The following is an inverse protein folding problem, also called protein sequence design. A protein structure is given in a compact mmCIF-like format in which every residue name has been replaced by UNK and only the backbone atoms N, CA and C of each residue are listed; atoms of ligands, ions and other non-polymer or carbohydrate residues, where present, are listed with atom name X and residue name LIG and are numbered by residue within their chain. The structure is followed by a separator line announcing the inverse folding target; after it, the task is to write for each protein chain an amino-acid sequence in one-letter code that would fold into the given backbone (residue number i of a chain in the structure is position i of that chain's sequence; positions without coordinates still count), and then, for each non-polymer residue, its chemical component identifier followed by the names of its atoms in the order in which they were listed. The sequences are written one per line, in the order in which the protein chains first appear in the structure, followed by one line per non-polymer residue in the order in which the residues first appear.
data_IF_953855861782
#
_entry.id   IF_953855861782
#
_cell.length_a   1.000
_cell.length_b   1.000
_cell.length_c   1.000
_cell.angle_alpha   90.00
_cell.angle_beta   90.00
_cell.angle_gamma   90.00
#
_symmetry.space_group_name_H-M   'P 1'
#
loop_
_entity.id
_entity.type
_entity.pdbx_description
1 polymer ?
#
# COMPACT_ATOMS: atom_id res chain seq x y z
N UNK A 1 3.74 -76.55 49.35
CA UNK A 1 2.60 -75.96 50.85
C UNK A 1 2.63 -74.47 50.17
N UNK A 2 1.19 -74.59 50.16
CA UNK A 2 0.88 -72.69 49.33
C UNK A 2 1.06 -72.07 50.23
N UNK A 3 1.23 -70.30 50.37
CA UNK A 3 0.57 -69.63 50.64
C UNK A 3 0.60 -68.58 49.32
N UNK A 4 -1.22 -68.20 48.69
CA UNK A 4 -1.46 -67.02 48.09
C UNK A 4 -1.29 -66.21 49.22
N UNK A 5 -1.10 -64.62 48.74
CA UNK A 5 -1.93 -63.57 49.34
C UNK A 5 -2.14 -62.53 48.35
N UNK A 6 -3.42 -62.10 48.67
CA UNK A 6 -3.97 -61.33 47.44
C UNK A 6 -3.36 -59.86 47.03
N UNK A 7 -3.45 -59.48 45.98
CA UNK A 7 -3.16 -57.87 45.75
C UNK A 7 -4.50 -57.21 45.77
N UNK A 8 -4.94 -56.10 46.51
CA UNK A 8 -6.13 -55.18 46.81
C UNK A 8 -5.92 -54.20 46.22
N UNK A 9 -6.38 -53.45 45.50
CA UNK A 9 -6.09 -52.13 44.50
C UNK A 9 -6.68 -51.02 45.86
N UNK A 10 -5.66 -49.87 46.34
CA UNK A 10 -6.07 -48.73 46.62
C UNK A 10 -5.15 -48.19 46.05
N UNK A 11 -5.74 -47.41 44.98
CA UNK A 11 -4.61 -46.67 44.45
C UNK A 11 -5.16 -44.85 44.77
N UNK A 12 -4.54 -44.83 45.48
CA UNK A 12 -4.47 -43.30 45.98
C UNK A 12 -4.99 -42.04 45.23
N UNK A 13 -5.69 -41.71 45.32
CA UNK A 13 -6.06 -40.23 44.46
C UNK A 13 -4.99 -39.26 44.37
N UNK A 14 -4.05 -39.03 44.28
CA UNK A 14 -2.96 -37.88 44.60
C UNK A 14 -3.42 -36.54 43.21
N UNK A 15 -4.23 -35.90 43.38
CA UNK A 15 -4.22 -34.30 42.73
C UNK A 15 -3.04 -33.88 42.65
N UNK A 16 -2.00 -34.10 41.36
CA UNK A 16 -1.17 -33.25 41.57
C UNK A 16 -1.57 -31.69 40.41
N UNK A 17 -2.41 -31.25 41.02
CA UNK A 17 -2.57 -29.69 40.44
C UNK A 17 -1.32 -29.05 40.56
N UNK A 18 -0.26 -29.54 39.34
CA UNK A 18 0.97 -28.06 39.29
C UNK A 18 0.38 -27.40 38.13
N UNK A 19 -0.03 -26.30 38.76
CA UNK A 19 -0.21 -24.85 38.24
C UNK A 19 1.50 -24.63 37.30
N UNK A 20 1.53 -25.14 36.32
CA UNK A 20 2.42 -24.68 34.98
C UNK A 20 1.24 -23.30 34.88
N UNK A 21 1.47 -22.08 35.48
CA UNK A 21 0.95 -20.80 35.05
C UNK A 21 2.10 -20.73 33.35
N UNK A 22 1.56 -21.08 32.18
CA UNK A 22 2.09 -20.42 31.04
C UNK A 22 2.11 -19.51 31.32
N UNK A 23 3.91 -18.88 31.46
CA UNK A 23 4.39 -17.55 31.38
C UNK A 23 3.62 -17.23 29.53
N UNK A 24 2.30 -17.05 29.23
CA UNK A 24 1.90 -16.09 28.30
C UNK A 24 2.68 -14.69 28.65
N UNK A 25 3.57 -14.94 28.37
CA UNK A 25 4.24 -13.63 27.69
C UNK A 25 3.62 -13.43 26.44
N UNK A 26 2.86 -12.91 26.53
CA UNK A 26 1.92 -12.13 25.43
C UNK A 26 2.99 -11.19 24.85
N UNK A 27 3.71 -11.45 23.76
CA UNK A 27 5.32 -10.60 22.81
C UNK A 27 3.78 -9.37 22.42
N UNK A 28 3.16 -8.42 23.18
CA UNK A 28 2.36 -7.82 22.63
C UNK A 28 3.42 -6.62 21.91
N UNK A 29 3.08 -6.44 20.69
CA UNK A 29 3.69 -5.59 19.62
C UNK A 29 5.06 -5.94 18.99
N UNK A 30 4.95 -6.72 18.04
CA UNK A 30 5.66 -6.86 16.70
C UNK A 30 6.14 -5.78 16.41
N UNK A 31 6.95 -4.69 16.70
CA UNK A 31 6.61 -3.21 15.66
C UNK A 31 8.04 -3.44 15.46
N UNK A 32 8.26 -2.96 13.82
CA UNK A 32 9.20 -3.17 12.75
C UNK A 32 9.14 -1.47 12.29
N UNK A 33 10.72 -1.50 12.39
CA UNK A 33 10.89 0.31 11.49
C UNK A 33 12.30 -0.73 10.06
N UNK A 34 11.15 -0.25 9.23
CA UNK A 34 11.52 -0.51 7.73
C UNK A 34 11.86 0.72 6.92
N UNK A 35 12.78 0.60 6.28
CA UNK A 35 13.41 1.49 5.32
C UNK A 35 12.20 1.49 3.70
N UNK A 36 11.56 2.30 3.36
CA UNK A 36 10.67 2.16 2.51
C UNK A 36 10.92 3.22 1.40
N UNK A 37 11.08 3.29 0.32
CA UNK A 37 11.21 4.18 -0.78
C UNK A 37 9.55 4.18 -1.74
N UNK A 38 9.24 5.72 -1.47
CA UNK A 38 7.92 6.15 -2.69
C UNK A 38 8.08 6.64 -3.29
N UNK A 39 7.63 5.98 -4.82
CA UNK A 39 7.90 6.70 -6.13
C UNK A 39 7.25 8.16 -6.78
N UNK A 40 8.08 8.85 -7.62
CA UNK A 40 7.87 10.23 -7.68
C UNK A 40 6.05 10.58 -8.45
N UNK A 41 5.29 9.13 -8.61
CA UNK A 41 3.56 9.30 -9.42
C UNK A 41 3.55 8.77 -7.89
N UNK A 42 1.98 8.54 -8.27
CA UNK A 42 0.83 7.56 -7.66
C UNK A 42 0.13 6.44 -8.83
N UNK A 43 -0.27 5.58 -8.99
CA UNK A 43 -0.85 4.72 -9.73
C UNK A 43 -2.53 5.29 -9.32
N UNK A 44 -3.39 4.25 -10.19
CA UNK A 44 -4.89 4.03 -10.10
C UNK A 44 -4.89 2.62 -9.43
N UNK A 45 -5.62 2.81 -8.66
CA UNK A 45 -5.82 1.23 -7.81
C UNK A 45 -7.51 1.22 -7.14
N UNK A 46 -7.59 -0.14 -6.55
CA UNK A 46 -9.43 -0.29 -6.15
C UNK A 46 -8.64 -1.38 -5.05
N UNK A 47 -8.96 -0.50 -4.05
CA UNK A 47 -9.26 -1.23 -2.52
C UNK A 47 -10.97 -1.43 -2.76
N UNK A 48 -12.06 -0.44 -1.45
CA UNK A 48 -12.93 -0.73 -0.86
C UNK A 48 -13.72 0.25 -2.54
N UNK A 49 -12.62 1.30 -2.88
CA UNK A 49 -13.37 2.45 -4.14
C UNK A 49 -12.36 2.56 -5.04
N UNK A 50 -12.80 2.81 -6.19
CA UNK A 50 -11.32 3.44 -7.16
C UNK A 50 -10.95 4.57 -6.40
N UNK A 51 -8.84 4.96 -6.42
CA UNK A 51 -8.57 5.53 -5.44
C UNK A 51 -6.95 5.64 -6.21
N UNK A 52 -6.04 6.35 -5.63
CA UNK A 52 -5.03 6.66 -5.88
C UNK A 52 -3.96 5.87 -5.14
N UNK A 53 -2.99 5.19 -5.53
CA UNK A 53 -1.82 4.62 -4.58
C UNK A 53 -0.65 4.97 -4.58
N UNK A 54 -0.05 4.67 -3.78
CA UNK A 54 1.47 4.61 -3.86
C UNK A 54 2.24 3.50 -4.99
N UNK A 55 3.48 3.67 -5.42
CA UNK A 55 4.42 2.64 -6.00
C UNK A 55 5.42 2.94 -5.06
N UNK A 56 5.91 1.89 -3.69
CA UNK A 56 7.20 1.63 -2.87
C UNK A 56 7.68 0.59 -3.43
N UNK A 57 9.06 0.85 -2.59
CA UNK A 57 9.76 -0.27 -2.72
C UNK A 57 10.46 -0.46 -0.99
N UNK A 58 10.26 -1.65 -0.40
CA UNK A 58 10.51 -1.94 1.50
C UNK A 58 11.27 -2.67 1.22
N UNK A 59 12.48 -2.63 2.05
CA UNK A 59 13.64 -3.31 2.50
C UNK A 59 14.29 -4.28 1.76
N UNK A 60 14.48 -4.80 1.61
CA UNK A 60 15.45 -5.60 0.46
C UNK A 60 15.46 -5.26 -0.86
N UNK A 61 14.39 -4.83 -1.19
CA UNK A 61 13.55 -4.44 -2.74
C UNK A 61 14.45 -3.51 -3.17
N UNK A 62 14.55 -2.49 -2.00
CA UNK A 62 15.28 -1.01 -2.24
C UNK A 62 16.42 -1.38 -3.50
N UNK A 63 16.02 -0.48 -4.72
CA UNK A 63 17.30 -0.05 -5.54
C UNK A 63 17.21 -1.05 -6.92
N UNK A 64 16.13 -2.04 -6.35
CA UNK A 64 15.41 -2.21 -7.60
C UNK A 64 15.02 -2.10 -8.84
N UNK A 65 14.25 -2.79 -9.79
CA UNK A 65 13.77 -2.13 -10.82
C UNK A 65 12.29 -1.96 -10.90
N UNK A 66 11.54 -2.79 -10.01
CA UNK A 66 10.19 -3.54 -9.92
C UNK A 66 9.54 -2.14 -8.99
N UNK A 67 8.48 -1.94 -8.97
CA UNK A 67 7.90 -1.01 -7.72
C UNK A 67 6.60 -1.63 -6.90
N UNK A 68 6.08 -2.06 -6.03
CA UNK A 68 4.98 -2.61 -5.48
C UNK A 68 3.48 -1.73 -5.13
N UNK A 69 2.56 -1.98 -5.46
CA UNK A 69 1.54 -0.92 -4.89
C UNK A 69 1.14 -1.19 -3.71
N UNK A 70 1.15 -0.13 -2.92
CA UNK A 70 1.17 0.25 -1.73
C UNK A 70 -0.23 1.27 -1.45
N UNK A 71 -1.10 0.49 -0.49
CA UNK A 71 -2.50 0.92 -0.41
C UNK A 71 -2.84 1.81 1.11
N UNK A 72 -1.72 1.72 1.95
CA UNK A 72 -2.09 2.05 3.11
C UNK A 72 -1.66 3.73 2.68
N UNK A 73 -2.09 3.80 4.00
CA UNK A 73 -2.18 5.83 3.92
C UNK A 73 -0.43 5.46 5.50
N UNK A 74 0.32 6.88 5.08
CA UNK A 74 1.48 6.46 5.86
C UNK A 74 1.55 7.69 7.16
N UNK A 75 1.15 7.62 8.45
CA UNK A 75 0.70 8.29 8.97
C UNK A 75 1.48 9.44 9.13
N UNK A 76 1.49 10.60 9.10
CA UNK A 76 2.75 11.65 9.20
C UNK A 76 3.43 12.05 7.60
N UNK A 77 3.08 11.65 7.09
CA UNK A 77 3.56 11.63 5.64
C UNK A 77 2.84 12.47 4.57
N UNK A 78 3.16 13.47 4.25
CA UNK A 78 2.96 14.14 2.98
C UNK A 78 3.02 14.39 1.35
N UNK A 79 2.61 13.81 1.27
CA UNK A 79 3.07 12.57 -0.53
C UNK A 79 3.02 14.32 -1.59
N UNK A 80 4.21 14.47 -1.81
CA UNK A 80 4.26 15.64 -3.16
C UNK A 80 4.14 14.75 -4.58
N UNK A 81 3.77 15.14 -5.92
CA UNK A 81 3.80 14.33 -7.15
C UNK A 81 5.81 15.17 -7.62
N UNK A 82 5.98 14.22 -7.93
CA UNK A 82 7.38 14.67 -8.80
C UNK A 82 9.03 14.47 -8.28
N UNK A 83 8.16 13.80 -6.76
CA UNK A 83 9.95 13.72 -5.66
C UNK A 83 9.67 11.85 -5.36
N UNK A 84 10.64 11.66 -5.69
CA UNK A 84 11.41 10.47 -5.45
C UNK A 84 11.85 10.33 -3.33
N UNK A 85 10.81 9.52 -2.65
CA UNK A 85 10.96 9.71 -1.39
C UNK A 85 11.33 8.62 -0.69
N UNK A 86 12.74 9.05 0.48
CA UNK A 86 13.38 7.78 1.23
C UNK A 86 13.01 7.72 2.78
N UNK A 87 12.54 6.99 3.22
CA UNK A 87 11.48 7.20 4.53
C UNK A 87 11.85 5.92 5.49
N UNK A 88 11.93 6.75 6.66
CA UNK A 88 12.00 5.46 7.75
C UNK A 88 10.44 4.93 8.08
N UNK A 89 10.15 3.53 8.37
CA UNK A 89 8.34 3.67 8.62
C UNK A 89 8.16 2.65 9.46
N UNK A 90 7.52 2.82 10.73
CA UNK A 90 7.07 2.07 11.61
C UNK A 90 5.91 1.37 10.93
N UNK A 91 6.10 0.00 11.40
CA UNK A 91 5.10 -0.71 11.15
C UNK A 91 4.89 -1.54 12.26
N UNK A 92 3.43 -1.25 12.95
CA UNK A 92 2.49 -1.41 13.86
C UNK A 92 1.44 -2.39 13.48
N UNK A 93 1.14 -3.78 13.73
CA UNK A 93 0.56 -4.97 13.89
C UNK A 93 -0.78 -4.76 14.35
N UNK A 94 -2.00 -4.51 13.44
CA UNK A 94 -2.89 -4.62 14.14
C UNK A 94 -3.63 -5.48 14.98
N UNK A 95 -4.22 -5.86 16.19
CA UNK A 95 -5.07 -6.57 16.25
C UNK A 95 -5.89 -6.77 15.82
N UNK A 96 -6.66 -7.80 15.61
CA UNK A 96 -8.30 -8.58 14.76
C UNK A 96 -8.38 -7.38 13.73
N UNK A 97 -7.66 -7.10 12.56
CA UNK A 97 -7.98 -5.92 11.57
C UNK A 97 -9.48 -6.50 10.92
N UNK A 98 -9.69 -6.06 9.89
CA UNK A 98 -10.93 -5.93 9.44
C UNK A 98 -10.21 -7.29 8.01
N UNK A 99 -10.81 -8.39 7.69
CA UNK A 99 -10.63 -8.95 6.50
C UNK A 99 -10.33 -8.81 5.27
N UNK A 100 -10.72 -7.56 5.11
CA UNK A 100 -10.19 -6.29 3.66
C UNK A 100 -9.08 -5.50 4.41
N UNK A 101 -9.14 -5.50 5.52
CA UNK A 101 -7.61 -4.47 6.33
C UNK A 101 -6.70 -4.97 6.11
N UNK A 102 -5.61 -3.60 5.88
CA UNK A 102 -4.26 -4.37 6.35
C UNK A 102 -4.10 -4.43 7.92
N UNK A 103 -2.92 -5.51 8.11
CA UNK A 103 -2.70 -6.52 9.36
C UNK A 103 -1.75 -4.91 10.06
N UNK A 104 -1.72 -3.83 9.38
CA UNK A 104 -0.58 -3.17 9.82
C UNK A 104 -0.93 -1.67 9.78
N UNK A 105 -0.55 -0.81 10.86
CA UNK A 105 -0.26 0.66 10.57
C UNK A 105 0.71 1.03 10.53
N UNK A 106 0.78 2.32 9.53
CA UNK A 106 2.35 2.61 9.06
C UNK A 106 2.44 4.00 9.36
N UNK A 107 3.34 4.09 10.81
CA UNK A 107 3.83 5.61 10.90
C UNK A 107 4.67 6.32 10.54
N UNK A 108 4.66 7.08 10.14
CA UNK A 108 6.78 7.83 9.49
C UNK A 108 7.39 8.15 10.80
N UNK A 109 8.09 7.87 10.63
CA UNK A 109 9.49 7.90 11.66
C UNK A 109 10.31 8.82 11.53
N UNK A 110 10.60 9.06 10.25
CA UNK A 110 11.50 10.27 9.84
C UNK A 110 11.79 9.96 7.89
N UNK A 111 11.75 10.99 7.35
CA UNK A 111 12.02 11.38 6.24
C UNK A 111 13.09 11.62 5.97
N UNK A 112 14.21 10.46 4.92
CA UNK A 112 15.95 10.52 5.13
C UNK A 112 16.26 11.62 3.95
N UNK A 113 15.37 11.13 2.32
CA UNK A 113 15.46 11.98 1.87
C UNK A 113 13.95 12.37 1.01
N UNK A 114 14.14 13.53 -0.20
CA UNK A 114 13.34 14.25 -0.83
C UNK A 114 13.84 14.51 -2.05
N UNK A 115 13.91 13.84 -3.41
CA UNK A 115 14.34 14.34 -4.11
C UNK A 115 13.71 14.16 -5.60
N UNK A 116 13.83 15.40 -6.18
CA UNK A 116 13.12 15.86 -7.46
C UNK A 116 13.50 14.93 -8.46
N UNK A 117 12.90 14.43 -9.49
CA UNK A 117 12.93 13.72 -10.43
C UNK A 117 13.27 14.57 -11.88
N UNK A 118 13.93 14.82 -12.91
CA UNK A 118 13.85 15.45 -13.93
C UNK A 118 12.63 15.50 -14.30
N UNK A 119 12.20 16.77 -14.87
CA UNK A 119 11.05 17.37 -15.42
C UNK A 119 10.60 16.41 -16.70
N UNK A 120 11.92 15.84 -17.22
CA UNK A 120 11.56 14.92 -18.18
C UNK A 120 11.21 13.76 -18.40
N UNK A 121 11.19 13.66 -16.81
CA UNK A 121 10.82 11.63 -16.66
C UNK A 121 9.41 11.25 -16.71
N UNK A 122 9.51 10.76 -18.00
CA UNK A 122 7.89 9.92 -18.16
C UNK A 122 7.32 8.76 -17.38
N UNK A 123 6.37 8.96 -17.18
CA UNK A 123 5.86 7.63 -15.79
C UNK A 123 4.31 7.47 -16.72
N UNK A 124 3.42 5.85 -16.45
CA UNK A 124 2.71 5.46 -17.27
C UNK A 124 1.51 5.40 -16.36
N UNK A 125 0.52 5.89 -16.43
CA UNK A 125 -0.72 5.37 -15.46
C UNK A 125 -1.89 5.01 -15.83
N UNK A 126 -2.27 3.75 -15.63
CA UNK A 126 -3.57 3.20 -16.31
C UNK A 126 -4.89 4.07 -15.91
N UNK A 127 -4.92 4.85 -16.62
CA UNK A 127 -6.46 6.18 -16.32
C UNK A 127 -7.85 5.57 -16.38
N UNK A 128 -7.66 4.30 -17.17
CA UNK A 128 -9.07 3.20 -17.14
C UNK A 128 -9.10 1.77 -17.30
N UNK A 129 -9.69 1.05 -16.58
CA UNK A 129 -9.37 -0.64 -16.20
C UNK A 129 -10.81 -0.97 -15.88
N UNK A 130 -11.48 -1.83 -16.69
CA UNK A 130 -12.40 -2.41 -17.01
C UNK A 130 -14.03 -1.64 -17.06
N UNK A 131 -13.95 -1.01 -17.47
CA UNK A 131 -14.73 -0.51 -17.73
C UNK A 131 -14.57 1.45 -17.15
N UNK A 132 -14.03 1.11 -15.85
CA UNK A 132 -14.35 2.28 -14.93
C UNK A 132 -13.36 3.45 -14.96
N UNK A 133 -13.68 4.37 -15.64
CA UNK A 133 -12.03 6.02 -15.25
C UNK A 133 -12.21 6.20 -14.01
N UNK A 134 -10.84 6.83 -14.04
CA UNK A 134 -10.40 7.41 -12.91
C UNK A 134 -10.13 9.13 -13.41
N UNK A 135 -10.69 9.22 -14.82
CA UNK A 135 -10.65 10.55 -15.03
C UNK A 135 -11.99 11.66 -14.68
N UNK A 136 -12.29 12.36 -13.82
CA UNK A 136 -12.98 13.29 -13.91
C UNK A 136 -13.37 14.50 -14.20
N UNK A 137 -13.83 15.16 -14.83
CA UNK A 137 -14.20 16.42 -15.39
C UNK A 137 -15.14 17.50 -14.74
N UNK A 138 -14.33 18.82 -14.52
CA UNK A 138 -14.81 19.46 -13.72
C UNK A 138 -14.64 21.06 -14.11
N UNK A 139 -15.38 21.99 -14.55
CA UNK A 139 -15.68 23.01 -15.26
C UNK A 139 -15.16 23.01 -16.65
N UNK A 140 -15.02 21.96 -17.66
CA UNK A 140 -14.02 21.45 -18.95
C UNK A 140 -12.87 21.57 -18.53
N UNK A 141 -12.20 20.82 -17.40
CA UNK A 141 -11.00 20.40 -17.01
C UNK A 141 -11.22 19.36 -16.23
N UNK A 142 -9.83 18.33 -17.16
CA UNK A 142 -9.42 16.96 -16.87
C UNK A 142 -8.70 17.02 -15.26
N UNK A 143 -8.73 15.66 -14.39
CA UNK A 143 -8.75 15.57 -13.48
C UNK A 143 -7.89 13.76 -13.22
N UNK A 144 -7.18 13.93 -13.23
CA UNK A 144 -6.93 12.17 -12.42
C UNK A 144 -7.51 11.87 -10.88
N UNK A 145 -8.26 11.59 -10.70
CA UNK A 145 -9.09 10.85 -9.55
C UNK A 145 -9.34 12.20 -8.55
N UNK A 146 -9.88 13.02 -9.21
CA UNK A 146 -10.19 14.86 -8.78
C UNK A 146 -8.95 15.58 -7.88
N UNK A 147 -8.11 14.73 -8.12
CA UNK A 147 -6.85 15.36 -6.93
C UNK A 147 -5.44 16.13 -8.32
N UNK A 148 -5.34 15.55 -9.20
CA UNK A 148 -3.86 15.93 -10.32
C UNK A 148 -4.80 16.28 -11.48
N UNK A 149 -4.75 17.93 -11.72
CA UNK A 149 -5.25 18.80 -13.12
C UNK A 149 -4.48 17.92 -14.26
N UNK A 150 -5.05 17.51 -15.48
CA UNK A 150 -4.21 16.78 -16.51
C UNK A 150 -4.23 17.89 -17.51
N UNK A 151 -3.10 18.48 -18.03
CA UNK A 151 -3.16 19.59 -19.28
C UNK A 151 -2.92 18.38 -20.31
N UNK A 152 -3.99 18.14 -21.41
CA UNK A 152 -3.87 17.69 -22.28
C UNK A 152 -3.77 17.72 -23.55
N UNK A 153 -3.08 19.15 -23.73
CA UNK A 153 -2.70 19.76 -24.79
C UNK A 153 -4.09 19.72 -25.55
N UNK A 154 -3.04 19.50 -26.99
CA UNK A 154 -3.99 19.00 -28.16
C UNK A 154 -4.85 17.62 -28.26
N UNK A 155 -4.59 16.82 -27.23
CA UNK A 155 -4.97 15.57 -27.20
C UNK A 155 -6.22 15.30 -26.35
N UNK A 156 -7.00 16.41 -26.00
CA UNK A 156 -8.25 15.89 -25.37
C UNK A 156 -9.04 15.74 -26.16
N UNK A 157 -9.62 15.52 -27.30
CA UNK A 157 -10.63 14.79 -28.28
C UNK A 157 -9.90 13.41 -27.66
N UNK A 158 -8.87 13.00 -28.80
CA UNK A 158 -8.43 11.68 -28.57
C UNK A 158 -8.68 10.64 -27.26
N UNK A 159 -8.37 11.67 -26.01
CA UNK A 159 -8.28 11.22 -24.71
C UNK A 159 -9.33 10.75 -24.18
N UNK A 160 -10.84 12.02 -24.64
CA UNK A 160 -12.13 11.48 -24.40
C UNK A 160 -12.67 10.16 -25.36
N UNK A 161 -12.53 10.21 -26.50
CA UNK A 161 -12.93 9.45 -27.26
C UNK A 161 -12.55 8.12 -27.04
N UNK A 162 -11.20 7.55 -26.25
CA UNK A 162 -10.67 6.40 -25.68
C UNK A 162 -11.07 6.54 -24.70
N UNK A 163 -11.51 6.77 -23.39
CA UNK A 163 -12.34 7.30 -22.18
C UNK A 163 -13.58 6.63 -22.64
N UNK A 164 -14.30 7.20 -23.87
CA UNK A 164 -16.29 6.43 -23.61
C UNK A 164 -15.73 4.97 -24.72
N UNK A 165 -14.81 4.88 -25.58
CA UNK A 165 -14.62 3.51 -26.79
C UNK A 165 -13.93 1.89 -26.31
N UNK A 166 -12.96 2.35 -25.52
CA UNK A 166 -12.19 1.40 -24.39
C UNK A 166 -12.44 1.29 -23.29
N UNK A 167 -12.16 -0.10 -22.79
CA UNK A 167 -12.55 -0.80 -21.33
C UNK A 167 -11.04 -0.36 -20.58
N UNK A 168 -9.67 0.17 -21.07
CA UNK A 168 -8.83 0.11 -20.92
C UNK A 168 -7.90 1.06 -21.13
N UNK A 169 -7.74 1.98 -20.98
CA UNK A 169 -6.72 3.29 -21.17
C UNK A 169 -5.60 3.21 -20.54
N UNK A 170 -4.16 3.59 -20.85
CA UNK A 170 -2.89 3.60 -20.11
C UNK A 170 -2.82 4.76 -20.86
N UNK A 171 -2.30 6.14 -20.01
CA UNK A 171 -1.64 7.18 -20.43
C UNK A 171 -0.11 7.62 -19.94
N UNK A 172 0.63 8.61 -20.56
CA UNK A 172 1.79 8.73 -19.92
C UNK A 172 2.00 10.20 -19.71
N UNK A 173 2.41 10.41 -18.84
CA UNK A 173 2.87 12.04 -18.56
C UNK A 173 4.11 12.53 -17.72
N UNK A 174 3.85 13.96 -17.79
CA UNK A 174 5.54 14.28 -17.36
C UNK A 174 5.07 14.71 -16.01
N UNK A 175 5.50 15.20 -15.40
CA UNK A 175 5.17 16.38 -14.34
C UNK A 175 5.52 17.46 -14.63
N UNK A 176 3.60 18.23 -14.16
CA UNK A 176 3.67 19.68 -14.37
C UNK A 176 3.99 20.64 -13.52
N UNK A 177 3.80 22.16 -13.63
CA UNK A 177 3.72 23.25 -12.50
C UNK A 177 2.58 22.63 -11.15
N UNK A 178 2.99 22.99 -10.31
CA UNK A 178 1.65 22.69 -9.01
C UNK A 178 1.48 21.11 -8.98
N UNK A 179 2.16 20.32 -9.82
CA UNK A 179 1.43 18.65 -9.73
C UNK A 179 0.50 18.77 -10.65
N UNK A 180 0.63 18.81 -11.47
CA UNK A 180 -0.36 18.98 -12.52
C UNK A 180 0.15 17.78 -13.69
N UNK A 181 -0.21 17.28 -14.45
CA UNK A 181 -0.16 16.25 -15.25
C UNK A 181 0.05 16.64 -16.60
N UNK A 182 1.29 16.71 -17.42
CA UNK A 182 1.33 17.15 -18.73
C UNK A 182 1.24 15.38 -19.52
N UNK A 183 0.31 15.22 -20.46
CA UNK A 183 0.13 14.01 -21.21
C UNK A 183 0.79 14.34 -22.37
N UNK A 184 1.51 13.40 -22.78
CA UNK A 184 2.41 12.79 -23.40
C UNK A 184 1.76 11.92 -24.74
N UNK A 185 1.25 10.92 -24.03
CA UNK A 185 0.70 9.59 -25.32
C UNK A 185 -0.35 8.56 -24.54
N UNK A 186 -1.48 8.29 -25.10
CA UNK A 186 -2.63 7.45 -24.74
C UNK A 186 -2.00 6.52 -25.52
N UNK A 187 -2.51 4.99 -24.93
CA UNK A 187 -2.12 3.87 -25.43
C UNK A 187 -3.07 2.69 -25.21
#
# INVERSE_FOLDING_TARGET
MLFKLNINPLLGVLLVFSLYSCELIGDLESTSVVQMKVNHYQVTGFGPFPQLVYLIQEGDEIGGEDWSYFYDPIEGFEYEPGYIYSLRVRKVKVADPPQDASGFLYILVNQRSKEKVPDTEVFDVKIKWDGTSFITNRENTMYLHDRYKIDCRSMCPDLQEQLETREEVTASFLHGPNGDLLLQSIQ
#
